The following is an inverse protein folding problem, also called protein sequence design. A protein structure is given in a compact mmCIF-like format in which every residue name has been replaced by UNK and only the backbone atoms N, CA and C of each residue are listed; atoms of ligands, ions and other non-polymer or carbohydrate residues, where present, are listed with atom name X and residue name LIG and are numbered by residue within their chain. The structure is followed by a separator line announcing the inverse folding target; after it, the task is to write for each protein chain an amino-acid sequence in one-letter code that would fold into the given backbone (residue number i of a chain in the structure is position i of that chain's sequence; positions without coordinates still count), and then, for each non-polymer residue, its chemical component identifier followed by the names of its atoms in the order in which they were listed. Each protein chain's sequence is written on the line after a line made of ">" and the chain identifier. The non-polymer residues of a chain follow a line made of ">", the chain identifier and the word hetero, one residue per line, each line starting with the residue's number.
data_IF_495783108536
#
_entry.id   IF_495783108536
#
_cell.length_a   1.000
_cell.length_b   1.000
_cell.length_c   1.000
_cell.angle_alpha   90.00
_cell.angle_beta   90.00
_cell.angle_gamma   90.00
#
_symmetry.space_group_name_H-M   'P 1'
#
loop_
_entity.id
_entity.type
_entity.pdbx_description
1 polymer ?
#
# COMPACT_ATOMS: atom_id res chain seq x y z
N UNK A 1 9.97 -3.09 -4.82
CA UNK A 1 9.51 -3.21 -2.99
C UNK A 1 9.56 -1.40 -2.82
N UNK A 2 10.04 -1.03 -2.19
CA UNK A 2 10.76 0.36 -1.63
C UNK A 2 9.82 1.19 -3.01
N UNK A 3 9.99 1.26 -4.45
CA UNK A 3 9.16 1.72 -5.43
C UNK A 3 7.79 1.87 -5.27
N UNK A 4 7.07 0.31 -5.18
CA UNK A 4 5.71 0.41 -4.77
C UNK A 4 5.01 1.40 -3.67
N UNK A 5 5.82 1.56 -2.86
CA UNK A 5 5.48 2.28 -1.76
C UNK A 5 5.38 3.75 -1.53
N UNK A 6 6.32 4.16 -2.67
CA UNK A 6 6.29 5.28 -3.25
C UNK A 6 5.68 5.91 -4.53
N UNK A 7 5.37 4.86 -5.18
CA UNK A 7 3.93 4.96 -6.27
C UNK A 7 3.45 6.20 -6.16
N UNK A 8 2.47 5.66 -5.46
CA UNK A 8 1.40 7.06 -4.57
C UNK A 8 2.14 7.66 -3.70
N UNK A 9 0.57 9.24 -3.41
CA UNK A 9 1.36 9.87 -2.43
C UNK A 9 1.96 9.32 -0.87
N UNK A 10 2.93 9.58 -0.11
CA UNK A 10 2.80 9.21 0.78
C UNK A 10 1.46 9.52 2.18
N UNK A 11 1.22 8.70 3.12
CA UNK A 11 1.28 7.64 3.65
C UNK A 11 0.59 6.40 2.59
N UNK A 12 -0.23 6.39 1.45
CA UNK A 12 -0.88 5.65 0.89
C UNK A 12 -0.17 4.27 0.69
N UNK A 13 0.84 4.40 -0.10
CA UNK A 13 1.53 3.07 -0.38
C UNK A 13 1.73 2.31 0.08
N UNK A 14 3.00 2.74 1.11
CA UNK A 14 3.27 2.28 3.00
C UNK A 14 2.24 1.59 3.81
N UNK A 15 0.63 2.29 4.14
CA UNK A 15 -0.68 2.08 4.61
C UNK A 15 -0.52 0.56 3.86
N UNK A 16 -1.23 0.68 2.81
CA UNK A 16 -1.46 -0.18 2.14
C UNK A 16 -0.73 -1.39 2.34
N UNK A 17 0.28 -1.34 2.21
CA UNK A 17 1.81 -2.37 2.25
C UNK A 17 1.57 -3.17 4.16
N UNK A 18 1.45 -2.20 4.83
CA UNK A 18 0.99 -2.45 5.83
C UNK A 18 -0.19 -3.21 6.69
N UNK A 19 -1.35 -2.89 5.66
CA UNK A 19 -2.98 -3.33 5.71
C UNK A 19 -2.51 -4.85 5.29
N UNK A 20 -1.95 -5.11 4.07
CA UNK A 20 -1.45 -6.69 3.86
C UNK A 20 -0.94 -7.59 4.82
N UNK A 21 0.27 -6.97 4.94
CA UNK A 21 0.60 -7.64 6.65
C UNK A 21 0.13 -8.03 7.92
N UNK A 22 -1.11 -6.97 7.78
CA UNK A 22 -2.01 -7.08 8.89
C UNK A 22 -1.67 -6.18 10.22
N UNK A 23 -1.14 -5.27 10.16
CA UNK A 23 -0.49 -4.39 11.13
C UNK A 23 -1.54 -3.19 11.61
N UNK A 24 -1.90 -2.29 9.98
CA UNK A 24 -2.95 -1.14 9.83
C UNK A 24 -4.02 -1.10 9.17
N UNK A 25 -4.78 -0.33 9.15
CA UNK A 25 -6.09 -0.09 8.62
C UNK A 25 -5.47 0.98 7.47
N UNK A 26 -6.20 0.86 5.97
CA UNK A 26 -5.92 1.73 4.94
C UNK A 26 -6.45 2.66 4.64
N UNK A 27 -7.08 3.15 5.70
CA UNK A 27 -7.68 4.19 6.03
C UNK A 27 -6.97 5.95 6.05
N UNK A 28 -6.95 6.69 5.35
CA UNK A 28 -5.97 8.40 5.63
C UNK A 28 -6.73 9.35 5.78
N UNK A 29 -6.33 9.95 6.07
CA UNK A 29 -7.30 11.47 6.42
C UNK A 29 -7.02 12.34 5.44
N UNK A 30 -7.99 12.65 5.34
CA UNK A 30 -7.85 13.87 4.30
C UNK A 30 -6.66 14.99 4.34
N UNK A 31 -6.52 15.63 3.83
CA UNK A 31 -6.77 15.80 2.38
C UNK A 31 -5.98 14.56 1.57
N UNK A 32 -6.00 13.47 2.04
CA UNK A 32 -5.22 11.91 1.45
C UNK A 32 -6.24 10.89 0.93
N UNK A 33 -5.70 10.21 -0.31
CA UNK A 33 -6.86 9.41 -0.69
C UNK A 33 -6.10 8.01 -0.46
N UNK A 34 -6.96 6.45 -0.21
CA UNK A 34 -5.98 5.51 0.03
C UNK A 34 -5.23 5.39 -1.20
N UNK A 35 -4.77 4.29 -1.23
CA UNK A 35 -3.85 4.01 -2.62
C UNK A 35 -4.78 2.94 -3.55
N UNK A 36 -4.61 3.45 -4.72
CA UNK A 36 -5.50 2.74 -5.94
C UNK A 36 -5.57 1.30 -5.52
N UNK A 37 -6.63 0.67 -6.21
CA UNK A 37 -6.89 -1.02 -5.73
C UNK A 37 -5.57 -1.62 -6.63
N UNK A 38 -5.10 -0.88 -7.83
CA UNK A 38 -4.30 -1.00 -8.92
C UNK A 38 -2.54 -1.33 -7.89
N UNK A 39 -2.65 0.02 -7.16
CA UNK A 39 -1.20 -0.22 -6.51
C UNK A 39 -1.53 -1.53 -5.16
N UNK A 40 -2.14 -1.95 -4.76
CA UNK A 40 -2.69 -2.53 -3.50
C UNK A 40 -2.87 -3.86 -4.09
N UNK A 41 -3.14 -3.89 -5.57
CA UNK A 41 -2.78 -5.22 -6.33
C UNK A 41 -1.25 -5.90 -6.75
N UNK A 42 -0.31 -4.88 -7.42
CA UNK A 42 0.97 -5.17 -6.90
C UNK A 42 1.80 -5.45 -5.86
N UNK A 43 1.49 -4.90 -4.90
CA UNK A 43 1.46 -4.75 -3.76
C UNK A 43 1.17 -6.28 -3.07
N UNK A 44 0.11 -6.70 -3.27
CA UNK A 44 -0.45 -7.91 -3.08
C UNK A 44 0.43 -9.20 -3.59
N UNK A 45 0.83 -8.84 -4.82
CA UNK A 45 1.91 -9.99 -5.91
C UNK A 45 2.92 -9.89 -5.22
N UNK A 46 3.39 -8.96 -5.32
CA UNK A 46 4.87 -8.19 -4.13
C UNK A 46 5.12 -9.31 -3.27
N UNK A 47 4.30 -8.90 -2.23
CA UNK A 47 4.23 -9.34 -1.31
C UNK A 47 3.89 -11.26 -0.65
N UNK A 48 3.12 -11.31 -1.95
CA UNK A 48 3.26 -13.38 -2.16
C UNK A 48 4.26 -13.71 -2.95
N UNK A 49 5.00 -13.33 -3.79
CA UNK A 49 5.99 -13.62 -4.61
C UNK A 49 7.27 -13.29 -3.45
N UNK A 50 7.32 -13.21 -2.23
CA UNK A 50 8.50 -13.46 -1.76
C UNK A 50 8.30 -14.48 -0.58
N UNK A 51 7.46 -14.99 -0.82
CA UNK A 51 7.13 -15.87 0.39
C UNK A 51 7.35 -17.37 -0.46
#
# INVERSE_FOLDING_TARGET
>A
GIDFIFEEGNPAGIKALLKIKGITELDVRLPLIEASISLQEKLRQFVNNIA
#
